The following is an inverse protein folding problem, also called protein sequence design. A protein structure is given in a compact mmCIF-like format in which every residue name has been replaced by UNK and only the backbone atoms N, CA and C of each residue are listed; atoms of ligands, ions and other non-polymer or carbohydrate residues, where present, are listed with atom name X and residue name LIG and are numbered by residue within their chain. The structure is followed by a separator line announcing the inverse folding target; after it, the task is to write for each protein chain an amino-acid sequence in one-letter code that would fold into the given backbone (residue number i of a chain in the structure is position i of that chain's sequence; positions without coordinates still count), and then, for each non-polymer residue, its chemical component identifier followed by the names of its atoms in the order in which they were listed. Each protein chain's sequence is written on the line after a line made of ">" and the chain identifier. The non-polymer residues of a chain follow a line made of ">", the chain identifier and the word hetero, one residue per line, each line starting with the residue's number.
data_IF_280382396189
#
_entry.id   IF_280382396189
#
_cell.length_a   1.000
_cell.length_b   1.000
_cell.length_c   1.000
_cell.angle_alpha   90.00
_cell.angle_beta   90.00
_cell.angle_gamma   90.00
#
_symmetry.space_group_name_H-M   'P 1'
#
loop_
_entity.id
_entity.type
_entity.pdbx_description
1 polymer ?
#
# COMPACT_ATOMS: atom_id res chain seq x y z
N UNK A 1 6.63 -3.69 22.05
CA UNK A 1 5.36 -4.33 21.94
C UNK A 1 4.60 -3.70 21.00
N UNK A 2 3.51 -5.35 19.53
CA UNK A 2 2.88 -4.41 19.13
C UNK A 2 1.57 -3.97 19.32
N UNK A 3 1.09 -2.72 18.58
CA UNK A 3 0.12 -1.92 18.95
C UNK A 3 -1.28 -2.44 18.04
N UNK A 4 -0.64 -2.73 16.64
CA UNK A 4 -2.09 -3.21 15.52
C UNK A 4 -1.23 -2.58 14.74
N UNK A 5 -2.19 -2.80 13.63
CA UNK A 5 -1.68 -2.72 12.37
C UNK A 5 -1.76 -0.59 12.05
N UNK A 6 -0.68 -0.77 11.37
CA UNK A 6 -0.12 0.20 11.05
C UNK A 6 -0.69 0.49 9.41
N UNK A 7 -0.06 -0.10 8.54
CA UNK A 7 -0.89 -0.50 7.41
C UNK A 7 -0.47 -1.37 6.42
N UNK A 8 -1.59 -1.24 5.95
CA UNK A 8 -1.34 -2.51 3.99
C UNK A 8 -1.27 -2.47 3.17
N UNK A 9 0.15 -2.50 2.52
CA UNK A 9 0.18 -2.73 1.33
C UNK A 9 -0.20 -3.12 0.56
N UNK A 10 -0.71 -2.86 -0.67
CA UNK A 10 -1.41 -3.88 -1.77
C UNK A 10 -0.80 -3.05 -2.84
N UNK A 11 -0.13 -3.93 -3.65
CA UNK A 11 0.48 -3.83 -5.22
C UNK A 11 -0.60 -3.83 -6.50
N UNK A 12 -0.79 -2.94 -6.66
CA UNK A 12 -1.39 -2.38 -7.82
C UNK A 12 -0.61 -2.19 -9.35
N UNK A 13 -1.99 -2.62 -10.81
CA UNK A 13 -0.75 -2.26 -11.75
C UNK A 13 -0.80 -0.76 -11.78
N UNK A 14 -1.58 -0.41 -11.72
CA UNK A 14 -1.47 1.51 -11.86
C UNK A 14 -2.50 2.23 -10.77
N UNK A 15 -2.33 3.34 -9.96
CA UNK A 15 -3.20 4.14 -9.09
C UNK A 15 -4.90 3.73 -9.36
N UNK A 16 -4.84 4.25 -10.47
CA UNK A 16 -6.09 3.80 -11.00
C UNK A 16 -7.15 2.87 -11.15
N UNK A 17 -6.37 1.93 -11.14
CA UNK A 17 -7.03 0.18 -11.01
C UNK A 17 -7.46 0.12 -9.77
N UNK A 18 -6.22 0.67 -8.85
CA UNK A 18 -6.64 0.21 -7.24
C UNK A 18 -7.40 1.24 -6.75
N UNK A 19 -7.79 2.51 -7.39
CA UNK A 19 -8.70 3.47 -7.35
C UNK A 19 -10.03 2.60 -7.24
N UNK A 20 -10.84 2.48 -8.47
CA UNK A 20 -11.66 1.87 -9.07
C UNK A 20 -12.91 0.72 -7.95
N UNK A 21 -11.28 0.23 -6.97
CA UNK A 21 -12.01 -0.90 -5.96
C UNK A 21 -12.74 0.22 -4.68
N UNK A 22 -11.14 0.65 -4.17
CA UNK A 22 -10.91 1.14 -2.92
C UNK A 22 -11.80 2.60 -3.29
N UNK A 23 -11.47 3.28 -3.69
CA UNK A 23 -12.55 4.77 -3.66
C UNK A 23 -14.29 4.18 -4.69
N UNK A 24 -13.77 4.05 -5.48
CA UNK A 24 -15.47 3.65 -6.44
C UNK A 24 -16.33 2.75 -6.08
N UNK A 25 -16.40 1.68 -5.49
CA UNK A 25 -16.99 0.83 -5.36
C UNK A 25 -16.95 0.58 -3.66
N UNK A 26 -15.70 0.89 -3.34
CA UNK A 26 -15.87 0.45 -0.99
C UNK A 26 -16.44 2.35 -0.74
N UNK A 27 -15.98 3.19 -1.85
CA UNK A 27 -16.63 4.60 -1.06
C UNK A 27 -15.15 5.43 0.12
N UNK A 28 -14.02 4.61 0.11
CA UNK A 28 -13.04 5.28 0.60
C UNK A 28 -12.40 6.71 0.33
N UNK A 29 -12.43 7.69 0.63
CA UNK A 29 -12.66 9.42 -0.07
C UNK A 29 -10.83 9.42 0.22
N UNK A 30 -10.54 9.50 1.56
CA UNK A 30 -8.97 10.06 1.76
C UNK A 30 -8.19 9.85 1.62
N UNK A 31 -7.39 10.23 0.71
CA UNK A 31 -6.35 10.25 -0.33
C UNK A 31 -5.37 11.34 0.10
N UNK A 32 -4.25 10.77 0.36
CA UNK A 32 -2.69 10.88 0.41
C UNK A 32 -2.08 10.53 -0.75
N UNK A 33 -1.11 11.19 -1.45
CA UNK A 33 -0.34 10.96 -2.65
C UNK A 33 1.01 11.20 -2.34
N UNK A 34 1.86 9.82 -2.58
CA UNK A 34 3.43 9.77 -2.21
C UNK A 34 4.06 9.45 -3.45
N UNK A 35 5.05 10.05 -3.71
CA UNK A 35 5.95 9.54 -5.25
C UNK A 35 7.23 9.84 -4.83
N UNK A 36 7.83 8.75 -5.38
CA UNK A 36 8.82 7.76 -5.55
C UNK A 36 9.97 7.64 -6.81
N UNK A 37 11.21 7.79 -6.82
CA UNK A 37 11.63 7.05 -7.95
C UNK A 37 11.19 5.62 -8.65
N UNK A 38 10.97 5.01 -7.58
CA UNK A 38 10.17 3.66 -8.35
C UNK A 38 9.31 2.98 -8.05
N UNK A 39 8.34 3.74 -7.30
CA UNK A 39 6.96 3.55 -7.41
C UNK A 39 6.01 4.84 -6.66
N UNK A 40 4.63 4.90 -7.50
CA UNK A 40 3.71 6.18 -6.92
C UNK A 40 3.05 5.52 -5.81
N UNK A 41 2.14 5.81 -4.73
CA UNK A 41 1.56 5.53 -3.91
C UNK A 41 0.55 6.37 -3.35
N UNK A 42 -0.84 5.58 -3.29
CA UNK A 42 -2.07 6.18 -2.71
C UNK A 42 -2.35 5.89 -1.21
N UNK A 43 -2.16 6.51 -0.52
CA UNK A 43 -2.83 6.29 0.85
C UNK A 43 -3.81 6.73 1.31
N UNK A 44 -5.22 5.46 1.63
CA UNK A 44 -6.09 5.82 2.18
C UNK A 44 -6.78 5.24 3.59
N UNK A 45 -6.85 5.98 4.36
CA UNK A 45 -7.18 6.35 5.32
C UNK A 45 -8.32 5.12 6.03
N UNK A 46 -8.30 4.41 7.11
CA UNK A 46 -9.85 3.41 7.21
C UNK A 46 -9.46 2.97 8.44
N UNK A 47 -9.82 3.80 9.53
CA UNK A 47 -9.87 3.70 11.12
C UNK A 47 -8.74 3.89 11.69
N UNK A 48 -8.43 3.33 12.02
CA UNK A 48 -6.89 3.66 13.08
C UNK A 48 -5.81 3.12 11.67
N UNK A 49 -6.16 2.00 10.89
CA UNK A 49 -5.11 2.01 10.13
C UNK A 49 -5.40 2.50 8.15
N UNK A 50 -3.67 2.32 8.22
CA UNK A 50 -4.19 2.76 6.42
C UNK A 50 -3.75 1.56 5.35
N UNK A 51 -4.32 1.90 4.12
CA UNK A 51 -3.96 1.24 2.92
C UNK A 51 -3.42 2.19 2.01
N UNK A 52 -2.27 1.07 1.88
CA UNK A 52 -1.47 1.94 0.68
C UNK A 52 -1.41 1.58 -0.64
N UNK A 53 -1.84 1.53 -1.93
CA UNK A 53 -1.97 1.22 -3.11
C UNK A 53 -0.54 1.73 -3.73
N UNK A 54 0.35 0.61 -4.41
CA UNK A 54 1.59 0.76 -4.33
C UNK A 54 1.35 0.42 -6.27
N UNK A 55 1.88 1.61 -7.03
CA UNK A 55 1.98 1.27 -8.20
C UNK A 55 3.09 1.30 -8.52
N UNK A 56 4.31 0.37 -9.49
CA UNK A 56 5.05 0.20 -9.96
C UNK A 56 6.00 1.33 -10.89
N UNK A 57 6.56 1.91 -11.10
CA UNK A 57 7.32 3.15 -12.08
C UNK A 57 7.91 2.00 -12.97
N UNK A 58 8.70 0.74 -12.31
CA UNK A 58 9.95 0.17 -13.17
C UNK A 58 9.46 -1.16 -13.03
N UNK A 59 9.26 -1.88 -14.04
CA UNK A 59 9.28 -3.66 -13.93
C UNK A 59 10.36 -4.05 -12.74
N UNK A 60 11.39 -3.62 -12.84
CA UNK A 60 12.29 -4.14 -11.88
C UNK A 60 12.75 -3.44 -10.28
N UNK A 61 11.85 -2.88 -10.26
CA UNK A 61 11.41 -2.47 -8.83
C UNK A 61 10.40 -3.49 -8.18
N UNK A 62 11.36 -3.26 -6.27
CA UNK A 62 10.52 -4.01 -5.91
C UNK A 62 9.09 -4.67 -6.05
N UNK A 63 7.99 -3.67 -6.27
CA UNK A 63 6.62 -4.04 -6.42
C UNK A 63 6.74 -4.38 -7.92
N UNK A 64 7.14 -3.93 -8.57
CA UNK A 64 7.37 -4.39 -10.12
C UNK A 64 7.35 -5.81 -10.57
N UNK A 65 8.78 -6.57 -9.65
CA UNK A 65 9.12 -7.87 -9.60
C UNK A 65 8.08 -8.56 -8.96
N UNK A 66 7.20 -8.31 -7.54
CA UNK A 66 6.00 -8.74 -7.13
C UNK A 66 5.12 -8.77 -7.78
N UNK A 67 4.16 -8.15 -8.62
CA UNK A 67 3.37 -8.02 -9.56
C UNK A 67 4.02 -9.23 -10.89
N UNK A 68 5.10 -9.42 -10.96
CA UNK A 68 5.22 -10.09 -12.31
C UNK A 68 5.22 -11.48 -11.96
N UNK A 69 5.35 -11.65 -10.72
CA UNK A 69 5.08 -13.05 -10.26
C UNK A 69 4.13 -13.53 -9.15
N UNK A 70 3.03 -12.61 -8.63
CA UNK A 70 2.29 -12.81 -7.82
C UNK A 70 0.55 -12.13 -8.50
N UNK A 71 1.38 -11.13 -9.20
CA UNK A 71 -0.07 -10.52 -9.75
C UNK A 71 -0.66 -9.61 -8.58
N UNK A 72 -1.68 -8.50 -9.27
CA UNK A 72 -2.16 -7.38 -8.09
C UNK A 72 -2.49 -7.82 -6.59
N UNK A 73 -2.38 -7.31 -5.39
CA UNK A 73 -3.13 -8.16 -4.38
C UNK A 73 -1.75 -7.37 -2.77
N UNK A 74 -2.36 -7.68 -1.39
CA UNK A 74 -1.78 -8.12 -0.74
C UNK A 74 -0.01 -7.89 -0.52
N UNK A 75 0.65 -6.81 -0.54
CA UNK A 75 2.44 -6.89 -0.90
C UNK A 75 2.59 -7.36 0.38
N UNK A 76 2.55 -6.34 1.77
CA UNK A 76 2.79 -6.14 3.25
C UNK A 76 1.57 -5.84 4.06
N UNK A 77 2.09 -6.48 5.14
CA UNK A 77 1.34 -5.71 6.18
C UNK A 77 2.66 -5.17 7.34
N UNK A 78 2.44 -4.06 7.41
CA UNK A 78 3.20 -3.52 8.75
C UNK A 78 2.37 -3.18 9.70
N UNK A 79 3.41 -3.66 10.99
CA UNK A 79 2.63 -3.56 12.30
C UNK A 79 3.01 -2.25 13.15
N UNK A 80 2.27 -1.38 13.96
CA UNK A 80 3.24 -0.44 15.11
C UNK A 80 3.61 -0.74 15.78
N UNK A 81 4.90 -0.50 16.61
CA UNK A 81 5.25 -1.00 17.85
C UNK A 81 6.02 0.85 18.56
N UNK A 82 5.94 0.21 19.63
CA UNK A 82 6.63 1.37 20.54
C UNK A 82 8.12 1.69 20.66
N UNK A 83 8.65 0.20 20.33
CA UNK A 83 10.64 -0.30 20.22
C UNK A 83 10.14 -1.02 18.88
N UNK A 84 11.40 -0.52 18.48
CA UNK A 84 11.75 -1.29 17.28
C UNK A 84 13.20 -1.78 17.20
N UNK A 85 13.62 -1.63 18.18
CA UNK A 85 14.98 -2.36 18.26
C UNK A 85 14.68 -3.30 19.76
N UNK A 86 13.84 -2.74 20.71
CA UNK A 86 13.34 -3.95 21.91
C UNK A 86 13.10 -5.14 21.56
N UNK A 87 13.33 -6.25 22.35
CA UNK A 87 12.70 -7.87 22.20
C UNK A 87 11.60 -8.31 20.85
#
# INVERSE_FOLDING_TARGET
>A
MIKGVDHIGIAVRSIEEGLRLYRDALGLEKVAHEDTSDMEIVVIRTGAMKLELMAPKKEDSPVGKFLAKRGPGVHHIAYETDDIEGD
#
